data_IF_495652812004
#
_entry.id   IF_495652812004
#
_cell.length_a   1.000
_cell.length_b   1.000
_cell.length_c   1.000
_cell.angle_alpha   90.00
_cell.angle_beta   90.00
_cell.angle_gamma   90.00
#
_symmetry.space_group_name_H-M   'P 1'
#
loop_
_entity.id
_entity.type
_entity.pdbx_description
1 polymer ?
#
# COMPACT_ATOMS: atom_id res chain seq x y z
N UNK A 1 -5.27 29.24 -9.80
CA UNK A 1 -5.57 29.42 -8.03
C UNK A 1 -6.41 27.84 -7.84
N UNK A 2 -6.76 27.38 -8.61
CA UNK A 2 -7.68 25.95 -8.72
C UNK A 2 -6.89 24.87 -8.41
N UNK A 3 -5.62 24.70 -9.05
CA UNK A 3 -4.94 23.55 -9.41
C UNK A 3 -3.91 22.77 -8.59
N UNK A 4 -3.67 23.46 -7.34
CA UNK A 4 -3.37 23.52 -6.22
C UNK A 4 -3.38 22.65 -5.09
N UNK A 5 -4.89 22.05 -5.60
CA UNK A 5 -5.33 21.75 -3.82
C UNK A 5 -5.06 19.98 -4.71
N UNK A 6 -5.11 19.87 -5.68
CA UNK A 6 -5.12 18.08 -5.90
C UNK A 6 -4.10 17.61 -5.47
N UNK A 7 -3.18 17.84 -5.08
CA UNK A 7 -1.46 17.14 -4.85
C UNK A 7 -1.42 16.85 -3.54
N UNK A 8 -1.59 18.07 -2.50
CA UNK A 8 -1.62 18.44 -0.97
C UNK A 8 -2.69 17.25 -0.67
N UNK A 9 -3.98 16.95 -1.55
CA UNK A 9 -4.80 16.21 -0.68
C UNK A 9 -4.46 14.39 -0.73
N UNK A 10 -3.37 13.88 -1.56
CA UNK A 10 -3.10 12.71 -1.11
C UNK A 10 -1.73 12.55 -0.08
N UNK A 11 -1.00 13.74 0.22
CA UNK A 11 0.08 14.00 1.33
C UNK A 11 -0.87 14.12 2.58
N UNK A 12 -2.29 14.68 2.59
CA UNK A 12 -2.46 15.11 4.27
C UNK A 12 -3.57 13.84 4.53
N UNK A 13 -3.94 13.51 3.64
CA UNK A 13 -4.76 11.78 3.92
C UNK A 13 -3.95 11.07 5.40
N UNK A 14 -2.55 11.32 5.09
CA UNK A 14 -1.49 10.58 5.99
C UNK A 14 -1.41 11.34 7.26
N UNK A 15 -1.94 12.80 7.31
CA UNK A 15 -1.63 13.19 8.12
C UNK A 15 -2.63 14.31 9.12
N UNK A 16 -3.99 14.06 8.50
CA UNK A 16 -5.45 14.08 9.34
C UNK A 16 -6.39 13.13 10.22
N UNK A 17 -5.38 12.00 9.97
CA UNK A 17 -5.51 10.71 10.79
C UNK A 17 -5.19 10.77 12.60
N UNK A 18 -4.45 12.32 13.01
CA UNK A 18 -3.80 12.27 14.04
C UNK A 18 -4.55 13.12 15.25
N UNK A 19 -5.67 13.67 13.88
CA UNK A 19 -6.44 14.83 15.28
C UNK A 19 -8.00 14.99 15.44
N UNK A 20 -7.98 13.74 15.95
CA UNK A 20 -9.20 13.68 17.11
C UNK A 20 -9.26 12.49 18.14
N UNK A 21 -8.57 12.46 19.41
CA UNK A 21 -9.28 12.07 20.47
C UNK A 21 -8.67 12.76 21.89
N UNK A 22 -9.30 13.84 22.19
CA UNK A 22 -8.94 13.84 23.58
C UNK A 22 -10.39 13.87 24.55
N UNK A 23 -10.15 12.38 25.53
CA UNK A 23 -11.01 12.42 26.31
C UNK A 23 -10.25 11.79 27.37
N UNK A 24 -10.74 11.92 28.66
CA UNK A 24 -10.35 11.44 29.85
C UNK A 24 -10.60 10.37 30.56
N UNK A 25 -10.20 9.31 30.86
CA UNK A 25 -10.57 8.18 31.08
C UNK A 25 -9.81 7.51 32.46
N UNK A 26 -10.56 7.45 33.17
CA UNK A 26 -10.27 7.17 34.95
C UNK A 26 -9.85 4.98 34.76
N UNK A 27 -8.98 4.33 35.21
CA UNK A 27 -8.92 2.89 35.04
C UNK A 27 -9.60 2.59 36.18
N UNK A 28 -9.95 1.36 35.76
CA UNK A 28 -10.93 0.56 36.54
C UNK A 28 -10.07 -1.10 36.02
N UNK A 29 -9.15 -1.35 37.16
CA UNK A 29 -8.59 -2.93 36.66
C UNK A 29 -9.63 -4.02 36.49
N UNK A 30 -9.77 -4.69 35.32
CA UNK A 30 -10.59 -6.11 35.15
C UNK A 30 -9.21 -6.98 35.27
N UNK A 31 -9.87 -8.46 35.62
CA UNK A 31 -9.21 -9.40 36.00
C UNK A 31 -8.97 -10.68 34.47
N UNK A 32 -7.54 -10.83 34.39
CA UNK A 32 -7.07 -12.01 33.70
C UNK A 32 -7.98 -13.24 33.51
N UNK A 33 -8.97 -13.77 32.19
CA UNK A 33 -9.87 -15.30 32.18
C UNK A 33 -8.37 -15.61 30.86
N UNK A 34 -7.61 -16.38 31.08
CA UNK A 34 -6.66 -16.97 30.38
C UNK A 34 -7.78 -17.90 29.35
N UNK A 35 -7.71 -17.66 28.18
CA UNK A 35 -8.39 -18.50 27.18
C UNK A 35 -6.90 -19.22 26.68
N UNK A 36 -7.23 -20.99 25.95
CA UNK A 36 -6.12 -21.63 26.08
C UNK A 36 -5.77 -21.08 24.85
N UNK A 37 -4.33 -21.07 24.65
CA UNK A 37 -3.51 -20.94 23.43
C UNK A 37 -3.84 -21.73 22.19
N UNK A 38 -4.58 -21.36 20.69
CA UNK A 38 -4.96 -22.43 19.77
C UNK A 38 -3.32 -23.06 19.23
N UNK A 39 -2.92 -24.37 19.11
CA UNK A 39 -1.99 -25.08 19.00
C UNK A 39 -1.47 -24.90 17.44
N UNK A 40 -1.15 -23.84 17.18
CA UNK A 40 -0.26 -23.52 15.88
C UNK A 40 0.68 -24.78 15.07
N UNK A 41 0.33 -25.75 14.52
CA UNK A 41 1.03 -26.99 14.34
C UNK A 41 2.02 -27.23 13.09
N UNK A 42 2.33 -25.86 12.75
CA UNK A 42 3.38 -25.81 11.61
C UNK A 42 3.89 -24.15 11.60
N UNK A 43 5.46 -24.03 11.16
CA UNK A 43 6.23 -22.84 10.99
C UNK A 43 5.27 -21.74 9.46
N UNK A 44 4.65 -20.78 10.45
CA UNK A 44 3.79 -19.97 9.07
C UNK A 44 4.87 -19.31 8.76
N UNK A 45 4.95 -19.43 7.16
CA UNK A 45 5.67 -17.98 6.56
C UNK A 45 4.99 -16.85 5.98
N UNK A 46 5.16 -15.38 6.53
CA UNK A 46 4.31 -14.55 6.03
C UNK A 46 4.51 -14.28 4.92
N UNK A 47 3.59 -13.12 3.73
CA UNK A 47 4.11 -12.91 2.76
C UNK A 47 3.39 -11.37 2.89
N UNK A 48 3.72 -10.56 2.51
CA UNK A 48 3.21 -9.00 2.56
C UNK A 48 2.29 -8.97 1.19
N UNK A 49 1.30 -8.71 1.44
CA UNK A 49 0.16 -8.19 0.18
C UNK A 49 0.61 -7.27 -0.41
N UNK A 50 0.95 -5.73 0.75
CA UNK A 50 1.58 -4.94 0.08
C UNK A 50 2.48 -4.37 0.44
N UNK A 51 3.38 -3.74 -0.61
CA UNK A 51 4.78 -3.31 -1.08
C UNK A 51 4.60 -1.85 -0.78
N UNK A 52 6.06 -1.17 -0.60
CA UNK A 52 6.41 0.15 -0.31
C UNK A 52 5.20 1.21 0.89
N UNK A 53 5.51 0.33 2.25
CA UNK A 53 4.51 1.07 3.47
C UNK A 53 3.12 1.04 3.11
N UNK A 54 2.35 0.04 2.22
CA UNK A 54 0.58 -0.01 2.37
C UNK A 54 0.60 0.11 1.44
N UNK A 55 1.15 0.84 0.09
CA UNK A 55 0.55 1.59 -0.78
C UNK A 55 -0.33 0.30 -1.65
N UNK A 56 -1.49 0.28 -1.71
CA UNK A 56 -1.92 -0.86 -2.71
C UNK A 56 -1.54 -0.70 -4.03
N UNK A 57 -0.71 -1.31 -5.16
CA UNK A 57 -0.81 -1.20 -6.41
C UNK A 57 -1.90 -2.28 -6.95
N UNK A 58 -1.93 -3.27 -6.42
CA UNK A 58 -2.89 -4.74 -6.70
C UNK A 58 -1.89 -5.79 -6.66
N UNK A 59 -2.06 -7.32 -7.18
CA UNK A 59 -1.86 -8.12 -6.75
C UNK A 59 -1.22 -9.15 -8.19
N UNK A 60 -0.08 -9.43 -8.13
CA UNK A 60 0.95 -9.66 -8.80
C UNK A 60 1.07 -11.54 -9.16
N UNK A 61 1.07 -11.66 -9.94
CA UNK A 61 1.52 -13.07 -10.24
C UNK A 61 2.58 -13.59 -11.15
N UNK A 62 3.09 -14.57 -11.12
CA UNK A 62 3.64 -15.23 -12.51
C UNK A 62 3.35 -14.99 -13.76
N UNK A 63 2.27 -14.50 -14.14
CA UNK A 63 1.93 -14.26 -15.62
C UNK A 63 1.42 -13.31 -15.83
N UNK A 64 0.90 -12.14 -14.44
CA UNK A 64 0.42 -11.01 -14.85
C UNK A 64 0.62 -10.39 -13.84
N UNK A 65 -0.46 -9.51 -13.85
CA UNK A 65 -0.93 -8.33 -12.74
C UNK A 65 -2.37 -7.68 -12.85
N UNK A 66 -3.20 -7.90 -11.53
CA UNK A 66 -4.14 -7.73 -11.37
C UNK A 66 -4.50 -6.36 -10.74
N UNK A 67 -4.94 -5.03 -11.48
CA UNK A 67 -5.22 -4.09 -10.59
C UNK A 67 -6.72 -2.93 -10.97
N UNK A 68 -6.74 -2.12 -10.04
CA UNK A 68 -8.42 -1.58 -10.16
C UNK A 68 -7.84 -0.60 -10.96
N UNK A 69 -8.97 -0.15 -12.51
CA UNK A 69 -8.75 0.52 -13.64
C UNK A 69 -9.21 2.02 -12.76
N UNK A 70 -8.00 2.97 -13.03
CA UNK A 70 -8.40 4.64 -12.34
C UNK A 70 -9.68 5.26 -12.77
N UNK A 71 -9.68 4.91 -14.41
CA UNK A 71 -11.15 5.11 -14.88
C UNK A 71 -11.88 5.31 -14.61
N UNK A 72 -12.76 5.61 -13.68
CA UNK A 72 -14.19 5.43 -13.34
C UNK A 72 -14.88 6.12 -13.81
N UNK A 73 -16.52 5.52 -13.99
CA UNK A 73 -17.56 6.39 -14.86
C UNK A 73 -18.24 7.09 -13.85
N UNK A 74 -19.15 7.54 -14.53
CA UNK A 74 -20.05 8.82 -13.99
C UNK A 74 -20.19 8.56 -12.35
N UNK A 75 -20.64 7.08 -12.30
CA UNK A 75 -21.28 6.80 -11.22
C UNK A 75 -20.26 5.95 -10.31
N UNK A 76 -19.04 6.43 -10.47
CA UNK A 76 -17.84 5.69 -9.69
C UNK A 76 -17.27 4.22 -9.47
N UNK A 77 -18.01 3.25 -10.44
CA UNK A 77 -18.00 2.07 -10.43
C UNK A 77 -16.98 2.40 -11.66
N UNK A 78 -15.97 0.88 -11.61
CA UNK A 78 -14.92 0.80 -12.27
C UNK A 78 -14.52 -0.58 -12.85
N UNK A 79 -13.41 -1.10 -13.49
CA UNK A 79 -12.98 -2.38 -13.73
C UNK A 79 -11.93 -2.68 -13.06
N UNK A 80 -12.15 -4.31 -12.79
CA UNK A 80 -10.67 -5.36 -12.62
C UNK A 80 -10.22 -5.12 -13.98
N UNK A 81 -8.51 -5.09 -14.01
CA UNK A 81 -8.04 -5.08 -14.93
C UNK A 81 -6.93 -6.64 -14.41
N UNK A 82 -6.47 -6.90 -16.41
CA UNK A 82 -5.64 -7.84 -15.92
C UNK A 82 -4.22 -7.22 -16.99
N UNK A 83 -2.87 -7.23 -16.47
CA UNK A 83 -2.01 -6.86 -18.10
C UNK A 83 -1.19 -8.37 -17.71
N UNK A 84 -1.37 -8.93 -18.62
CA UNK A 84 -0.86 -10.24 -19.34
C UNK A 84 1.02 -9.84 -19.52
N UNK A 85 2.17 -10.36 -18.69
CA UNK A 85 3.39 -10.02 -18.94
C UNK A 85 4.11 -10.89 -20.12
N UNK A 86 3.71 -12.01 -20.51
CA UNK A 86 4.12 -12.65 -21.52
C UNK A 86 3.36 -11.57 -22.72
N UNK A 87 2.28 -11.39 -22.95
CA UNK A 87 1.99 -10.45 -24.80
C UNK A 87 2.00 -8.92 -24.31
N UNK A 88 2.43 -8.67 -22.80
CA UNK A 88 2.30 -7.16 -22.67
C UNK A 88 0.87 -6.43 -22.71
N UNK A 89 -0.30 -7.15 -22.98
CA UNK A 89 -1.46 -6.44 -23.01
C UNK A 89 -1.88 -6.47 -21.49
N UNK A 90 -2.77 -5.08 -21.53
CA UNK A 90 -4.15 -5.24 -20.36
C UNK A 90 -5.40 -5.30 -21.46
N UNK A 91 -5.89 -6.34 -20.68
CA UNK A 91 -7.66 -6.06 -20.25
C UNK A 91 -8.12 -5.84 -19.46
N UNK A 92 -9.52 -6.17 -19.34
CA UNK A 92 -10.32 -6.38 -18.77
C UNK A 92 -10.30 -7.73 -18.13
N UNK A 93 -10.45 -7.88 -16.77
CA UNK A 93 -10.22 -9.64 -16.13
C UNK A 93 -12.03 -9.65 -16.39
N UNK A 94 -12.32 -10.48 -17.35
CA UNK A 94 -14.14 -10.86 -17.60
C UNK A 94 -13.59 -11.89 -18.49
N UNK A 95 -14.21 -13.19 -18.09
CA UNK A 95 -14.45 -14.69 -18.56
C UNK A 95 -15.82 -14.55 -19.49
N UNK A 96 -16.92 -13.38 -19.68
CA UNK A 96 -17.87 -13.71 -20.38
C UNK A 96 -17.92 -13.28 -21.86
N UNK A 97 -18.06 -14.18 -22.58
CA UNK A 97 -17.89 -13.73 -24.14
C UNK A 97 -18.73 -12.53 -25.01
N UNK A 98 -18.36 -11.44 -25.39
CA UNK A 98 -18.93 -10.38 -25.50
C UNK A 98 -19.47 -9.69 -24.79
N UNK A 99 -19.12 -9.18 -23.41
CA UNK A 99 -19.14 -8.58 -22.70
C UNK A 99 -19.18 -6.71 -23.23
N UNK A 100 -20.03 -6.39 -22.61
CA UNK A 100 -19.52 -4.40 -22.90
C UNK A 100 -18.57 -4.36 -21.72
N UNK A 101 -18.45 -4.72 -20.59
CA UNK A 101 -17.86 -4.59 -19.04
C UNK A 101 -18.14 -3.03 -18.91
N UNK A 102 -19.36 -2.63 -18.60
CA UNK A 102 -19.96 -1.73 -18.29
C UNK A 102 -21.08 -1.83 -17.28
N UNK A 103 -21.87 -2.77 -16.83
CA UNK A 103 -22.32 -3.19 -16.02
C UNK A 103 -22.22 -4.47 -15.05
N UNK A 104 -23.24 -4.84 -13.61
CA UNK A 104 -22.64 -5.54 -13.06
C UNK A 104 -22.69 -6.87 -13.14
N UNK A 105 -23.42 -7.24 -14.15
CA UNK A 105 -23.26 -8.50 -14.93
C UNK A 105 -22.34 -8.85 -15.22
N UNK A 106 -21.36 -8.23 -15.71
CA UNK A 106 -19.66 -8.52 -16.04
C UNK A 106 -18.78 -8.37 -14.39
N UNK A 107 -18.00 -9.79 -14.54
CA UNK A 107 -17.42 -10.36 -13.66
C UNK A 107 -15.96 -9.08 -13.05
N UNK A 108 -15.48 -8.18 -13.86
CA UNK A 108 -14.55 -7.29 -13.63
C UNK A 108 -15.11 -6.24 -13.26
N UNK A 109 -16.33 -5.81 -13.26
CA UNK A 109 -17.31 -4.42 -12.70
C UNK A 109 -17.08 -5.04 -11.50
N UNK A 110 -16.85 -3.24 -11.21
CA UNK A 110 -16.59 -2.88 -9.27
C UNK A 110 -17.63 -1.76 -9.12
N UNK A 111 -17.94 -2.32 -8.10
CA UNK A 111 -18.84 -0.96 -7.83
C UNK A 111 -18.53 -0.21 -7.21
N UNK A 112 -19.05 1.18 -6.84
CA UNK A 112 -18.33 2.74 -6.37
C UNK A 112 -18.39 1.81 -5.06
N UNK A 113 -17.47 2.40 -4.38
CA UNK A 113 -17.36 2.43 -2.75
C UNK A 113 -16.26 3.43 -2.17
N UNK A 114 -16.29 4.12 -1.29
CA UNK A 114 -15.54 5.55 -0.80
C UNK A 114 -14.74 4.60 -0.29
N UNK A 115 -13.93 3.46 0.18
CA UNK A 115 -13.04 3.42 0.62
C UNK A 115 -12.12 2.52 -0.24
N UNK A 116 -12.34 2.46 -1.82
CA UNK A 116 -12.18 1.83 -2.28
C UNK A 116 -12.05 0.23 -2.65
N UNK A 117 -11.36 -0.40 -3.81
CA UNK A 117 -11.17 -2.24 -4.02
C UNK A 117 -9.78 -2.54 -4.16
N UNK A 118 -9.61 -3.38 -3.42
CA UNK A 118 -8.22 -3.77 -3.11
C UNK A 118 -7.87 -5.11 -3.45
N UNK A 119 -7.36 -5.43 -4.67
CA UNK A 119 -7.27 -6.48 -5.32
C UNK A 119 -6.07 -7.13 -4.73
N UNK A 120 -5.65 -8.14 -3.93
CA UNK A 120 -4.96 -8.77 -3.49
C UNK A 120 -4.99 -10.69 -3.76
N UNK A 121 -3.36 -10.55 -4.06
CA UNK A 121 -3.51 -12.27 -4.31
C UNK A 121 -3.36 -12.94 -2.92
N UNK A 122 -3.76 -14.59 -2.80
CA UNK A 122 -4.34 -15.20 -1.88
C UNK A 122 -4.03 -16.55 -2.30
N UNK A 123 -2.79 -16.98 -2.41
CA UNK A 123 -3.05 -19.12 -3.13
C UNK A 123 -3.27 -18.59 -4.73
N UNK A 124 -4.07 -19.53 -5.08
CA UNK A 124 -4.70 -19.68 -6.51
C UNK A 124 -5.86 -18.80 -6.84
N UNK A 125 -6.88 -17.47 -5.83
CA UNK A 125 -7.18 -16.57 -6.09
C UNK A 125 -6.48 -15.21 -6.07
N UNK A 126 -7.79 -14.36 -6.91
CA UNK A 126 -7.64 -13.23 -6.59
C UNK A 126 -8.30 -12.34 -5.47
N UNK A 127 -8.16 -11.67 -4.28
CA UNK A 127 -9.16 -11.56 -3.18
C UNK A 127 -9.92 -9.99 -3.54
N UNK A 128 -10.40 -9.78 -3.40
CA UNK A 128 -11.34 -8.39 -3.20
C UNK A 128 -11.61 -7.69 -2.34
N UNK A 129 -10.83 -6.90 -1.06
CA UNK A 129 -11.74 -6.43 -0.57
C UNK A 129 -11.96 -4.89 -0.34
N UNK A 130 -13.15 -4.97 -0.39
CA UNK A 130 -13.93 -3.60 -0.67
C UNK A 130 -13.85 -2.63 0.84
N UNK A 131 -13.24 -1.88 0.79
CA UNK A 131 -13.59 -0.69 1.61
C UNK A 131 -14.64 0.10 2.03
N UNK A 132 -15.07 -0.29 3.47
CA UNK A 132 -16.07 1.00 3.59
C UNK A 132 -15.48 1.92 4.59
N UNK A 133 -15.98 3.31 4.19
CA UNK A 133 -15.08 4.69 5.19
C UNK A 133 -16.29 4.07 6.34
N UNK A 134 -15.65 4.09 7.65
CA UNK A 134 -16.88 4.15 8.99
C UNK A 134 -17.36 5.42 9.07
N UNK A 135 -17.56 6.91 8.13
CA UNK A 135 -18.01 8.15 8.11
C UNK A 135 -19.02 8.32 6.88
N UNK A 136 -19.33 6.56 6.19
CA UNK A 136 -20.56 6.63 5.21
C UNK A 136 -21.36 6.98 5.53
N UNK A 137 -22.33 7.86 4.36
CA UNK A 137 -23.70 7.73 4.99
C UNK A 137 -24.95 6.64 4.91
N UNK A 138 -25.49 6.74 5.92
CA UNK A 138 -26.74 5.67 5.54
C UNK A 138 -27.05 5.13 4.47
N UNK A 139 -26.82 4.17 4.11
CA UNK A 139 -27.20 3.56 2.68
C UNK A 139 -25.99 2.87 1.63
N UNK A 140 -24.66 3.04 1.99
CA UNK A 140 -23.59 2.49 1.32
C UNK A 140 -23.90 0.89 2.12
N UNK A 141 -23.15 0.23 0.91
CA UNK A 141 -22.35 -1.43 1.13
C UNK A 141 -21.75 -1.75 1.93
N UNK A 142 -22.23 -2.42 3.04
CA UNK A 142 -21.03 -2.97 3.72
C UNK A 142 -19.27 -3.18 3.86
N UNK A 143 -18.37 -2.88 4.34
CA UNK A 143 -17.32 -3.81 3.91
C UNK A 143 -17.51 -4.50 3.61
N UNK A 144 -16.47 -5.63 2.87
CA UNK A 144 -16.70 -7.56 2.47
C UNK A 144 -15.45 -7.58 1.38
N UNK A 145 -15.79 -8.80 1.37
CA UNK A 145 -14.65 -9.74 0.75
C UNK A 145 -15.29 -10.65 -0.11
N UNK A 146 -14.90 -10.42 -1.46
CA UNK A 146 -14.55 -11.16 -2.38
C UNK A 146 -13.72 -12.30 -2.85
N UNK A 147 -13.70 -13.13 -3.61
CA UNK A 147 -12.94 -13.96 -4.32
C UNK A 147 -13.38 -14.06 -5.82
N UNK A 148 -12.26 -14.14 -6.88
CA UNK A 148 -12.54 -14.33 -8.39
C UNK A 148 -11.10 -15.28 -8.62
N UNK A 149 -11.43 -15.95 -9.88
CA UNK A 149 -10.21 -16.93 -10.70
C UNK A 149 -9.19 -15.86 -11.30
N UNK A 150 -8.17 -16.47 -11.11
CA UNK A 150 -7.23 -15.98 -12.38
C UNK A 150 -7.60 -15.35 -13.71
N UNK A 151 -8.81 -16.49 -14.26
CA UNK A 151 -9.56 -16.11 -15.36
C UNK A 151 -10.72 -15.22 -15.54
N UNK A 152 -11.02 -14.54 -14.14
CA UNK A 152 -12.15 -13.22 -14.15
C UNK A 152 -13.45 -14.03 -13.58
N UNK A 153 -13.27 -15.65 -13.68
CA UNK A 153 -14.37 -16.70 -13.61
C UNK A 153 -14.78 -16.91 -11.91
N UNK A 154 -15.70 -17.29 -11.45
CA UNK A 154 -16.17 -17.94 -10.32
C UNK A 154 -16.17 -16.47 -8.88
N UNK A 155 -16.78 -15.46 -9.09
CA UNK A 155 -16.57 -14.33 -8.21
C UNK A 155 -17.41 -14.66 -7.37
N UNK A 156 -17.36 -14.30 -6.14
CA UNK A 156 -18.21 -14.38 -4.80
C UNK A 156 -17.85 -14.29 -3.60
N UNK A 157 -18.86 -13.70 -2.76
CA UNK A 157 -18.60 -13.16 -1.18
C UNK A 157 -18.24 -14.09 -0.33
N UNK A 158 -17.19 -14.24 -0.10
CA UNK A 158 -16.84 -14.95 1.20
C UNK A 158 -17.14 -14.53 2.72
N UNK A 159 -16.69 -13.04 2.65
CA UNK A 159 -17.25 -12.58 3.93
C UNK A 159 -17.55 -10.94 4.28
N UNK A 160 -18.98 -10.56 5.01
CA UNK A 160 -19.55 -9.46 5.09
C UNK A 160 -19.36 -8.91 6.32
N UNK A 161 -18.67 -8.09 6.82
CA UNK A 161 -18.09 -7.32 7.38
C UNK A 161 -19.45 -6.47 8.33
N UNK A 162 -19.33 -6.31 9.87
CA UNK A 162 -20.24 -5.35 10.16
C UNK A 162 -20.45 -4.10 9.77
N UNK A 163 -21.45 -2.90 10.22
CA UNK A 163 -21.33 -1.58 9.72
C UNK A 163 -20.50 -1.03 10.53
N UNK A 164 -20.16 -1.38 12.14
CA UNK A 164 -19.11 -0.79 12.94
C UNK A 164 -17.41 -1.34 12.72
N UNK A 165 -17.80 -2.81 12.04
CA UNK A 165 -16.10 -3.35 11.53
C UNK A 165 -15.99 -2.37 10.30
N UNK A 166 -14.37 -2.34 10.54
CA UNK A 166 -13.71 -1.57 8.92
C UNK A 166 -11.79 -2.36 8.83
N UNK A 167 -11.41 -3.04 7.82
CA UNK A 167 -10.81 -3.52 8.12
C UNK A 167 -9.51 -2.50 7.98
N UNK A 168 -8.40 -2.62 8.13
CA UNK A 168 -6.73 -1.33 7.86
C UNK A 168 -6.27 -2.16 6.80
N UNK A 169 -5.99 -1.47 5.74
CA UNK A 169 -5.34 -1.38 4.90
C UNK A 169 -3.81 -2.36 5.54
N UNK A 170 -2.98 -2.67 5.04
CA UNK A 170 -1.74 -3.32 5.04
C UNK A 170 -2.22 -4.57 5.31
N UNK A 171 -1.74 -5.61 4.77
CA UNK A 171 -2.15 -6.93 4.76
C UNK A 171 -1.07 -8.19 4.94
N UNK A 172 -1.45 -8.99 5.55
CA UNK A 172 -0.39 -10.48 5.35
C UNK A 172 -1.15 -11.39 5.19
N UNK A 173 -0.84 -12.59 4.27
CA UNK A 173 -0.37 -13.55 3.91
C UNK A 173 -0.02 -14.87 4.59
N UNK A 174 -0.62 -15.88 4.81
CA UNK A 174 0.46 -17.24 4.83
C UNK A 174 -0.31 -18.18 3.91
N UNK A 175 -0.76 -17.44 2.54
CA UNK A 175 -1.31 -18.38 1.52
C UNK A 175 -2.61 -18.93 1.36
N UNK A 176 -3.42 -18.90 2.59
CA UNK A 176 -4.89 -19.36 2.86
C UNK A 176 -5.52 -18.13 3.53
N UNK A 177 -4.90 -17.93 4.69
CA UNK A 177 -5.47 -16.67 5.61
C UNK A 177 -5.18 -15.54 5.48
N UNK A 178 -5.79 -13.98 5.73
CA UNK A 178 -5.40 -13.21 5.18
C UNK A 178 -5.54 -12.45 6.93
N UNK A 179 -4.34 -11.72 7.61
CA UNK A 179 -3.88 -11.35 8.42
C UNK A 179 -3.98 -9.37 8.38
N UNK A 180 -4.56 -9.32 9.19
CA UNK A 180 -5.37 -7.62 9.17
C UNK A 180 -5.71 -6.99 10.58
N UNK A 181 -5.54 -5.63 10.36
CA UNK A 181 -5.92 -5.04 11.61
C UNK A 181 -7.30 -4.82 11.62
N UNK A 182 -8.17 -5.32 12.46
CA UNK A 182 -9.82 -5.09 12.09
C UNK A 182 -9.74 -3.67 13.27
N UNK A 183 -10.77 -2.70 12.84
CA UNK A 183 -11.30 -1.52 13.99
C UNK A 183 -12.79 -2.42 13.90
N UNK A 184 -12.98 -1.98 15.47
CA UNK A 184 -14.20 -1.72 15.44
C UNK A 184 -15.14 -0.75 16.44
N UNK A 185 -15.67 -0.21 16.35
CA UNK A 185 -16.61 1.05 17.07
C UNK A 185 -17.56 0.60 17.60
N UNK A 186 -17.65 0.81 18.89
CA UNK A 186 -18.63 0.41 19.81
C UNK A 186 -19.76 1.23 19.94
N UNK A 187 -20.54 0.59 20.67
CA UNK A 187 -22.03 1.14 20.98
C UNK A 187 -21.77 2.66 21.66
N UNK A 188 -20.69 2.81 22.67
CA UNK A 188 -20.33 4.66 23.68
C UNK A 188 -19.11 5.20 23.10
N UNK A 189 -18.74 4.78 21.54
CA UNK A 189 -18.48 5.21 20.28
C UNK A 189 -17.02 4.95 20.89
N UNK A 190 -16.49 4.08 21.65
CA UNK A 190 -15.37 3.92 21.57
C UNK A 190 -14.58 2.87 20.73
N UNK A 191 -13.44 2.95 20.05
CA UNK A 191 -12.43 2.05 19.12
C UNK A 191 -11.97 1.02 19.45
N UNK A 192 -12.14 -0.26 19.35
CA UNK A 192 -11.31 -1.68 19.69
C UNK A 192 -10.77 -1.78 18.47
N UNK A 193 -9.21 -2.02 18.65
CA UNK A 193 -8.38 -2.46 17.48
C UNK A 193 -8.22 -4.31 17.73
N UNK A 194 -8.20 -4.79 16.54
CA UNK A 194 -7.64 -6.49 16.96
C UNK A 194 -6.75 -6.75 15.46
N UNK A 195 -5.77 -7.72 15.65
CA UNK A 195 -5.54 -8.52 15.23
C UNK A 195 -6.58 -9.45 14.42
N UNK A 196 -6.42 -9.86 13.43
CA UNK A 196 -7.92 -10.70 12.64
C UNK A 196 -7.45 -11.56 11.76
N UNK A 197 -8.12 -12.60 11.69
CA UNK A 197 -7.22 -13.89 10.71
C UNK A 197 -8.57 -14.10 10.01
N UNK A 198 -8.62 -13.73 8.77
CA UNK A 198 -9.80 -14.18 7.81
C UNK A 198 -9.58 -15.37 7.00
N UNK A 199 -10.20 -16.52 6.65
CA UNK A 199 -9.83 -17.88 6.32
C UNK A 199 -10.24 -17.75 4.74
N UNK A 200 -9.86 -17.44 3.99
CA UNK A 200 -10.67 -17.33 2.26
C UNK A 200 -10.73 -18.19 1.84
N UNK A 201 -10.93 -19.47 2.44
CA UNK A 201 -11.92 -20.62 1.82
C UNK A 201 -13.35 -20.87 2.53
N UNK A 202 -13.16 -20.75 3.89
CA UNK A 202 -14.67 -20.79 4.80
C UNK A 202 -15.30 -19.14 4.54
N UNK A 203 -14.69 -18.09 4.70
CA UNK A 203 -14.82 -16.82 5.02
C UNK A 203 -15.05 -16.35 6.64
N UNK A 204 -14.65 -17.48 7.56
CA UNK A 204 -14.23 -17.12 9.08
C UNK A 204 -13.29 -16.02 9.35
N UNK A 205 -14.02 -15.42 10.20
CA UNK A 205 -13.08 -14.20 10.78
C UNK A 205 -12.93 -14.84 12.49
N UNK A 206 -11.96 -14.33 12.35
CA UNK A 206 -11.77 -14.77 14.07
C UNK A 206 -10.93 -13.30 14.71
N UNK A 207 -10.78 -13.05 15.50
CA UNK A 207 -9.94 -11.58 16.10
C UNK A 207 -8.64 -12.60 17.32
N UNK A 208 -7.59 -12.42 17.06
CA UNK A 208 -6.27 -13.17 17.45
C UNK A 208 -6.12 -12.20 18.60
N UNK A 209 -5.74 -11.07 18.58
CA UNK A 209 -4.76 -10.54 19.78
C UNK A 209 -5.59 -8.75 19.19
N UNK A 210 -5.57 -8.35 20.54
CA UNK A 210 -6.70 -7.14 20.93
C UNK A 210 -5.02 -6.01 20.80
N UNK A 211 -4.84 -4.95 19.75
CA UNK A 211 -3.74 -3.83 19.51
C UNK A 211 -4.04 -2.88 20.18
N UNK A 212 -3.24 -2.29 20.28
CA UNK A 212 -3.31 -0.63 21.15
C UNK A 212 -4.08 0.86 20.46
N UNK A 213 -5.11 1.04 20.92
CA UNK A 213 -5.97 2.47 20.33
C UNK A 213 -5.10 3.28 20.60
N UNK A 214 -4.34 4.01 21.93
CA UNK A 214 -3.93 5.00 21.94
C UNK A 214 -2.28 5.14 21.00
N UNK A 215 -2.17 4.36 21.01
CA UNK A 215 -0.59 4.50 19.52
C UNK A 215 -1.50 4.22 18.01
N UNK A 216 -0.97 4.65 17.27
CA UNK A 216 -0.69 4.46 15.96
C UNK A 216 -0.61 3.43 15.44
N UNK A 217 -1.52 1.82 15.60
CA UNK A 217 -0.47 0.60 15.31
C UNK A 217 -1.51 0.68 14.16
N UNK A 218 -0.43 -0.23 13.37
CA UNK A 218 -0.65 -1.13 12.26
C UNK A 218 0.19 -2.11 11.62
N UNK A 219 -0.27 -2.91 11.08
CA UNK A 219 0.98 -4.10 10.33
C UNK A 219 1.30 -2.94 8.87
N UNK A 220 2.91 -3.08 8.92
CA UNK A 220 3.38 -2.41 7.76
C UNK A 220 4.16 -3.32 7.00
N UNK A 221 4.16 -4.46 7.22
CA UNK A 221 4.70 -6.10 6.55
C UNK A 221 5.05 -7.00 7.33
N UNK A 222 5.59 -8.03 6.58
CA UNK A 222 6.23 -8.95 7.58
C UNK A 222 7.52 -9.52 7.04
N UNK A 223 8.14 -10.09 8.01
CA UNK A 223 9.32 -11.15 7.99
C UNK A 223 9.25 -12.09 8.17
N UNK A 224 9.36 -13.44 7.34
CA UNK A 224 9.50 -14.91 8.10
C UNK A 224 8.10 -15.28 8.80
N UNK A 225 7.85 -15.34 9.80
CA UNK A 225 6.98 -15.63 10.57
C UNK A 225 6.06 -14.19 11.25
N UNK A 226 6.91 -13.50 11.77
CA UNK A 226 7.05 -12.29 11.97
C UNK A 226 5.63 -11.44 11.36
N UNK A 227 5.33 -10.50 11.97
CA UNK A 227 4.51 -9.02 11.76
C UNK A 227 5.48 -8.29 11.80
N UNK A 228 5.81 -7.29 10.70
CA UNK A 228 6.06 -5.75 11.11
C UNK A 228 5.37 -4.85 11.21
N UNK A 229 5.32 -4.17 12.38
CA UNK A 229 4.47 -2.93 13.12
C UNK A 229 4.64 -1.82 13.31
N UNK A 230 4.34 -0.22 12.39
CA UNK A 230 4.35 0.31 12.36
C UNK A 230 3.49 0.94 13.79
N UNK A 231 4.67 1.45 14.97
CA UNK A 231 4.06 2.13 15.98
C UNK A 231 4.01 3.56 15.74
N UNK A 232 3.22 4.31 16.10
CA UNK A 232 3.33 5.59 16.94
C UNK A 232 2.67 6.50 17.99
N UNK A 233 3.85 7.15 19.49
CA UNK A 233 3.74 7.28 20.28
C UNK A 233 3.38 8.42 20.05
N UNK A 234 1.89 9.43 20.54
CA UNK A 234 1.70 10.66 20.86
C UNK A 234 2.26 10.92 22.38
N UNK A 235 3.69 12.30 22.86
CA UNK A 235 3.72 12.33 24.12
C UNK A 235 3.34 13.67 23.70
N UNK A 236 3.96 14.58 24.99
CA UNK A 236 3.78 16.39 25.15
C UNK A 236 4.09 17.14 24.21
N UNK A 237 3.47 17.48 22.99
CA UNK A 237 4.74 18.05 22.13
C UNK A 237 5.62 17.27 21.04
N UNK A 238 5.42 16.20 21.07
CA UNK A 238 5.98 15.11 19.87
C UNK A 238 5.49 14.02 19.87
N UNK A 239 5.79 13.35 18.23
CA UNK A 239 5.59 12.32 18.06
C UNK A 239 6.75 11.35 17.88
N UNK A 240 7.01 10.02 18.76
CA UNK A 240 7.59 9.10 18.29
C UNK A 240 7.00 8.01 17.66
N UNK A 241 7.47 7.63 16.08
CA UNK A 241 7.42 6.51 15.47
C UNK A 241 8.65 5.52 15.84
N UNK A 242 8.08 4.28 15.65
CA UNK A 242 9.11 3.19 15.65
C UNK A 242 8.70 1.76 15.13
N UNK A 243 9.41 1.09 14.72
CA UNK A 243 8.88 -0.39 13.73
C UNK A 243 9.84 -1.38 14.49
N UNK A 244 8.45 -2.17 14.73
CA UNK A 244 8.68 -3.56 15.36
C UNK A 244 8.40 -4.85 15.09
N UNK A 245 9.32 -5.63 15.02
CA UNK A 245 8.83 -7.12 15.42
C UNK A 245 8.50 -7.69 15.96
N UNK A 246 7.20 -8.36 15.22
CA UNK A 246 5.93 -8.66 16.77
C UNK A 246 5.61 -10.15 16.25
N UNK A 247 6.23 -11.01 16.75
CA UNK A 247 5.78 -12.67 16.80
C UNK A 247 4.50 -12.74 17.61
N UNK A 248 3.05 -12.63 17.20
CA UNK A 248 1.95 -12.60 17.20
C UNK A 248 1.91 -13.94 17.95
N UNK A 249 2.32 -15.21 17.98
CA UNK A 249 1.91 -16.47 18.35
C UNK A 249 2.69 -16.91 20.02
N UNK A 250 3.76 -15.99 19.55
CA UNK A 250 4.61 -16.20 21.33
C UNK A 250 4.41 -14.91 22.02
N UNK A 251 3.42 -13.59 21.26
CA UNK A 251 3.59 -12.25 22.02
C UNK A 251 4.87 -11.26 22.10
N UNK A 252 5.74 -12.16 21.46
CA UNK A 252 7.31 -11.13 21.66
C UNK A 252 7.23 -10.15 20.55
N UNK A 253 7.68 -8.86 20.76
CA UNK A 253 7.79 -7.43 20.28
C UNK A 253 9.24 -7.00 20.75
N UNK A 254 10.10 -6.49 19.21
CA UNK A 254 11.24 -6.59 19.23
C UNK A 254 11.44 -5.11 18.38
N UNK A 255 12.10 -3.80 19.44
CA UNK A 255 11.82 -2.73 18.44
C UNK A 255 12.96 -3.10 17.37
N UNK A 256 12.64 -2.47 16.44
CA UNK A 256 13.81 -2.52 15.07
C UNK A 256 14.60 -1.64 14.99
N UNK A 257 13.28 0.00 15.25
CA UNK A 257 13.72 1.15 15.00
C UNK A 257 13.10 2.11 15.01
N UNK A 258 13.25 3.19 15.46
CA UNK A 258 12.74 4.60 16.45
C UNK A 258 13.11 5.53 15.93
N UNK A 259 12.03 6.90 15.71
CA UNK A 259 12.30 7.78 15.09
C UNK A 259 11.71 9.34 15.47
N UNK A 260 11.48 10.70 15.53
CA UNK A 260 11.27 11.30 15.55
C UNK A 260 9.48 11.12 14.45
N UNK A 261 8.40 11.51 14.77
CA UNK A 261 7.95 11.21 13.63
C UNK A 261 7.36 12.59 12.77
N UNK A 262 7.77 13.71 13.24
CA UNK A 262 8.05 15.01 12.21
C UNK A 262 8.65 14.92 11.53
N UNK A 263 10.07 14.33 11.40
CA UNK A 263 11.39 14.19 10.88
C UNK A 263 11.52 13.76 9.46
N UNK A 264 11.08 12.63 9.22
CA UNK A 264 10.62 11.72 8.10
C UNK A 264 9.65 10.58 8.36
N UNK A 265 9.66 9.51 7.03
CA UNK A 265 9.14 8.42 7.58
C UNK A 265 9.75 6.82 6.63
N UNK A 266 10.44 6.22 7.20
CA UNK A 266 11.37 5.08 6.63
C UNK A 266 10.56 4.63 5.47
N UNK A 267 11.24 3.90 4.67
CA UNK A 267 10.27 3.11 3.63
C UNK A 267 10.71 1.18 4.20
N UNK A 268 9.63 0.73 4.11
CA UNK A 268 9.97 -1.02 3.96
C UNK A 268 9.20 -1.39 2.51
N UNK A 269 9.89 -2.77 1.89
CA UNK A 269 9.64 -2.92 0.69
C UNK A 269 10.26 -4.46 0.72
N UNK A 270 9.31 -5.15 0.89
CA UNK A 270 9.57 -6.64 1.15
C UNK A 270 10.45 -6.91 2.41
N UNK A 271 11.35 -7.36 2.80
CA UNK A 271 12.48 -7.47 3.85
C UNK A 271 13.54 -6.22 4.08
N UNK A 272 13.24 -5.56 3.02
CA UNK A 272 14.61 -4.34 3.15
C UNK A 272 13.74 -2.45 3.84
N UNK A 273 14.19 -2.41 5.02
CA UNK A 273 14.24 -1.39 5.87
C UNK A 273 14.85 -0.26 5.24
N UNK A 274 14.59 0.80 4.61
CA UNK A 274 15.40 2.14 4.21
C UNK A 274 15.44 3.02 4.93
N UNK A 275 16.08 3.78 5.99
CA UNK A 275 15.93 4.78 7.03
C UNK A 275 17.23 5.68 7.10
N UNK A 276 17.32 6.39 8.15
CA UNK A 276 17.71 7.88 8.60
C UNK A 276 18.33 7.18 9.99
N UNK A 277 19.74 7.10 9.85
CA UNK A 277 20.55 6.85 11.15
C UNK A 277 21.13 7.97 12.06
N UNK A 278 20.59 7.70 13.27
CA UNK A 278 21.37 8.90 14.33
C UNK A 278 22.64 9.08 14.00
N UNK A 279 23.64 8.48 13.21
CA UNK A 279 25.10 8.59 12.90
C UNK A 279 25.11 10.02 11.69
N UNK A 280 23.94 9.95 11.32
CA UNK A 280 23.99 10.84 10.85
C UNK A 280 24.11 10.44 8.74
N UNK A 281 23.53 9.21 8.55
CA UNK A 281 24.10 8.62 7.36
C UNK A 281 22.48 8.23 7.12
N UNK A 282 21.98 7.49 5.93
CA UNK A 282 21.17 6.38 5.45
C UNK A 282 21.79 5.06 5.52
N UNK A 283 20.78 3.99 6.36
CA UNK A 283 20.74 2.75 6.33
C UNK A 283 20.09 1.65 5.81
N UNK A 284 20.36 0.83 5.35
CA UNK A 284 19.69 -0.47 4.33
C UNK A 284 19.83 -1.55 5.33
N UNK A 285 18.65 -1.96 6.49
CA UNK A 285 18.60 -3.01 6.99
C UNK A 285 17.78 -4.15 6.50
N UNK A 286 18.64 -5.21 5.95
CA UNK A 286 17.25 -6.24 5.66
C UNK A 286 17.18 -7.42 6.63
N UNK A 287 15.54 -7.66 6.85
CA UNK A 287 15.19 -7.75 8.10
C UNK A 287 15.26 -9.07 8.20
N UNK A 288 15.69 -10.14 7.24
CA UNK A 288 15.68 -11.26 7.12
C UNK A 288 17.24 -11.99 7.61
N UNK A 289 17.66 -11.32 6.98
CA UNK A 289 19.73 -11.70 7.46
C UNK A 289 20.15 -10.63 8.74
N UNK A 290 19.13 -9.85 9.00
CA UNK A 290 19.47 -8.62 10.01
C UNK A 290 20.80 -7.91 9.21
N UNK A 291 21.59 -7.90 8.13
CA UNK A 291 22.60 -7.01 7.90
C UNK A 291 22.09 -5.91 7.54
N UNK A 292 22.81 -4.57 8.34
CA UNK A 292 22.60 -3.13 7.85
C UNK A 292 23.62 -2.76 7.26
N UNK A 293 23.46 -2.20 5.90
CA UNK A 293 24.43 -1.09 5.60
C UNK A 293 24.43 0.28 5.38
N UNK A 294 25.29 0.92 5.79
CA UNK A 294 25.46 2.27 6.10
C UNK A 294 26.03 3.19 4.88
N UNK A 295 25.06 3.79 4.52
CA UNK A 295 26.21 4.58 3.17
C UNK A 295 26.68 5.85 3.39
N UNK A 296 28.10 5.30 3.90
CA UNK A 296 28.97 6.63 4.25
C UNK A 296 29.51 7.46 3.64
N UNK A 297 29.39 7.42 2.38
CA UNK A 297 29.53 8.10 0.90
C UNK A 297 28.51 9.38 0.82
N UNK A 298 27.61 9.24 1.39
CA UNK A 298 26.54 10.01 1.13
C UNK A 298 25.91 10.59 2.72
N UNK A 299 26.39 11.66 3.46
CA UNK A 299 25.70 11.38 4.98
C UNK A 299 24.34 12.31 4.27
N UNK A 300 23.55 12.42 4.92
CA UNK A 300 22.24 12.84 5.63
C UNK A 300 22.59 14.33 5.33
N UNK A 301 21.82 15.60 4.87
CA UNK A 301 21.71 17.27 4.64
C UNK A 301 21.10 17.42 5.62
N UNK A 302 21.41 18.04 7.03
CA UNK A 302 20.72 18.76 7.95
C UNK A 302 20.08 20.31 6.77
N UNK A 303 20.23 20.77 5.86
CA UNK A 303 19.76 21.64 4.79
C UNK A 303 18.71 21.78 4.07
N UNK A 304 18.30 20.40 3.76
CA UNK A 304 17.58 19.69 3.37
C UNK A 304 16.26 18.79 3.49
N UNK A 305 15.33 19.41 3.33
CA UNK A 305 13.64 17.77 3.97
C UNK A 305 14.17 16.80 2.56
N UNK A 306 14.64 15.68 3.08
CA UNK A 306 14.83 14.47 2.64
C UNK A 306 14.01 12.98 2.46
N UNK A 307 13.65 12.62 1.76
CA UNK A 307 12.77 11.22 1.80
C UNK A 307 12.86 10.04 0.99
N UNK A 308 13.15 8.82 1.64
CA UNK A 308 13.25 7.61 0.84
C UNK A 308 12.48 7.56 -0.13
N UNK A 309 12.44 6.89 -0.81
CA UNK A 309 11.31 6.79 -2.47
C UNK A 309 11.24 5.18 -2.29
N UNK A 310 12.86 4.69 -2.08
CA UNK A 310 12.57 3.12 -2.52
C UNK A 310 13.53 2.51 -2.08
N UNK A 311 13.65 1.36 -1.36
CA UNK A 311 14.77 0.34 -0.95
C UNK A 311 14.95 -1.00 -0.87
N UNK A 312 15.74 -1.67 -1.76
CA UNK A 312 15.53 -2.94 -1.99
C UNK A 312 17.26 -3.63 -1.80
N UNK A 313 17.87 -4.87 -1.73
CA UNK A 313 18.91 -5.74 -1.58
C UNK A 313 20.29 -4.63 -2.10
N UNK A 314 19.84 -3.49 -3.40
CA UNK A 314 20.84 -2.81 -4.60
C UNK A 314 20.95 -1.42 -3.71
N UNK A 315 20.21 -1.38 -3.25
CA UNK A 315 20.35 -0.13 -2.68
C UNK A 315 19.19 1.00 -1.82
N UNK A 316 19.33 2.24 -2.18
CA UNK A 316 17.94 3.05 -1.73
C UNK A 316 17.83 4.25 -2.67
N UNK A 317 17.05 4.82 -2.80
CA UNK A 317 16.72 5.74 -3.83
C UNK A 317 16.29 7.00 -3.44
N UNK A 318 16.68 7.75 -3.02
CA UNK A 318 16.59 9.32 -2.18
C UNK A 318 15.65 10.71 -2.78
N UNK A 319 14.96 11.37 -2.19
CA UNK A 319 14.38 12.74 -2.61
C UNK A 319 15.11 14.04 -1.64
N UNK A 320 15.66 14.82 -2.40
CA UNK A 320 15.76 15.94 -1.31
C UNK A 320 15.28 16.98 -2.42
N UNK A 321 14.84 18.03 -1.59
CA UNK A 321 14.01 19.52 -1.12
C UNK A 321 15.45 20.17 -0.68
N UNK A 322 15.79 20.66 -2.82
CA UNK A 322 16.63 22.14 -2.45
C UNK A 322 15.90 23.41 -2.57
N UNK A 323 15.80 24.01 -1.87
CA UNK A 323 15.18 25.52 -1.51
C UNK A 323 15.75 26.35 -2.71
N UNK A 324 15.07 26.37 -3.27
CA UNK A 324 15.14 27.86 -4.60
C UNK A 324 14.92 28.77 -4.40
N UNK A 325 13.28 29.48 -3.26
CA UNK A 325 13.19 30.57 -2.75
C UNK A 325 12.47 30.27 -1.91
N UNK A 326 11.79 31.41 -0.95
CA UNK A 326 11.13 30.41 0.38
C UNK A 326 9.89 29.97 0.16
N UNK A 327 9.35 29.57 -0.88
CA UNK A 327 7.67 28.91 -1.18
C UNK A 327 8.44 27.92 -1.87
N UNK A 328 9.33 27.76 -2.91
CA UNK A 328 9.87 27.11 -3.83
C UNK A 328 10.87 26.11 -3.48
N UNK A 329 11.14 24.45 -3.76
CA UNK A 329 12.24 23.77 -4.16
C UNK A 329 12.18 22.99 -5.34
N UNK A 330 13.65 22.67 -5.74
CA UNK A 330 13.72 21.73 -6.64
C UNK A 330 13.56 20.45 -6.28
N UNK A 331 13.38 19.43 -7.01
CA UNK A 331 13.65 17.82 -6.06
C UNK A 331 15.20 17.03 -7.28
N UNK A 332 16.00 16.99 -6.08
CA UNK A 332 17.05 16.11 -6.77
C UNK A 332 16.75 14.56 -6.39
N UNK A 333 16.97 13.68 -7.28
CA UNK A 333 16.79 12.64 -6.37
C UNK A 333 18.04 11.47 -7.24
N UNK A 334 18.38 10.69 -6.07
CA UNK A 334 19.64 9.97 -5.90
C UNK A 334 19.79 8.79 -5.71
N UNK A 335 20.30 7.93 -6.08
CA UNK A 335 20.49 6.56 -6.45
C UNK A 335 21.75 6.17 -5.19
N UNK A 336 21.59 5.74 -4.29
CA UNK A 336 22.87 5.15 -3.27
C UNK A 336 22.30 3.51 -3.16
N UNK A 337 23.94 2.88 -4.11
CA UNK A 337 23.74 1.52 -3.81
C UNK A 337 24.72 0.77 -3.04
N UNK A 338 23.99 0.00 -2.78
CA UNK A 338 25.46 -1.23 -1.97
C UNK A 338 26.68 -1.52 -2.42
N UNK A 339 26.76 -1.19 -3.47
CA UNK A 339 28.78 -1.64 -4.22
C UNK A 339 29.15 -0.19 -3.57
N UNK A 340 28.77 0.97 -3.08
CA UNK A 340 29.21 1.71 -2.77
C UNK A 340 29.19 3.18 -4.02
N UNK A 341 27.90 2.89 -4.76
CA UNK A 341 28.04 4.38 -6.07
C UNK A 341 27.09 5.06 -5.53
N UNK A 342 27.14 6.28 -6.06
CA UNK A 342 25.91 7.08 -5.81
C UNK A 342 26.02 7.86 -7.14
N UNK A 343 24.52 8.08 -7.76
CA UNK A 343 24.49 8.14 -9.22
C UNK A 343 23.35 9.15 -8.48
N UNK A 344 23.35 10.46 -9.53
CA UNK A 344 21.65 11.28 -9.62
C UNK A 344 20.45 10.18 -10.41
N UNK A 345 19.77 10.51 -10.14
CA UNK A 345 18.97 9.30 -10.77
C UNK A 345 18.27 10.03 -11.20
N UNK A 346 18.05 9.05 -12.82
CA UNK A 346 17.65 9.75 -14.11
C UNK A 346 16.14 9.30 -14.73
N UNK A 347 15.82 8.13 -13.81
CA UNK A 347 14.35 7.20 -14.15
C UNK A 347 13.10 8.29 -13.41
N UNK A 348 12.73 9.11 -13.97
CA UNK A 348 11.68 10.15 -13.88
C UNK A 348 10.73 10.03 -14.70
N UNK A 349 9.29 10.36 -14.41
CA UNK A 349 8.03 10.63 -15.51
C UNK A 349 8.46 12.34 -14.97
N UNK A 350 7.56 13.33 -15.78
CA UNK A 350 7.27 14.57 -15.62
C UNK A 350 5.44 14.73 -15.70
N UNK A 351 4.83 14.87 -14.74
CA UNK A 351 3.23 15.38 -14.61
C UNK A 351 3.55 17.06 -14.24
N UNK A 352 2.66 17.70 -14.93
CA UNK A 352 2.41 18.97 -14.78
C UNK A 352 3.73 19.44 -14.52
N UNK A 353 5.19 19.31 -14.56
CA UNK A 353 6.10 19.70 -14.42
C UNK A 353 6.75 19.43 -13.31
N UNK A 354 6.05 18.40 -12.70
CA UNK A 354 6.56 17.62 -11.16
C UNK A 354 7.46 16.56 -11.98
N UNK A 355 8.39 15.81 -11.32
CA UNK A 355 8.88 14.82 -11.12
C UNK A 355 9.30 13.72 -10.38
N UNK A 356 8.51 12.80 -10.85
CA UNK A 356 8.14 11.47 -10.06
C UNK A 356 9.19 10.48 -10.45
N UNK A 357 9.93 9.46 -9.47
CA UNK A 357 10.61 8.74 -10.26
C UNK A 357 9.99 7.45 -10.19
N UNK A 358 10.71 6.90 -11.32
CA UNK A 358 9.92 5.33 -11.34
C UNK A 358 10.01 4.76 -10.00
N UNK A 359 8.96 3.48 -9.95
CA UNK A 359 8.82 3.32 -8.30
C UNK A 359 8.54 1.78 -8.80
N UNK A 360 9.20 1.26 -8.50
CA UNK A 360 9.10 -0.79 -8.54
C UNK A 360 7.64 -1.03 -7.81
N UNK A 361 7.25 -1.78 -8.25
CA UNK A 361 5.81 -2.21 -7.67
C UNK A 361 5.57 -3.53 -6.81
N UNK A 362 6.26 -4.95 -8.00
CA UNK A 362 6.45 -5.81 -7.58
C UNK A 362 7.67 -6.34 -8.11
N UNK A 363 8.72 -7.28 -7.44
CA UNK A 363 9.46 -8.17 -7.88
C UNK A 363 8.45 -9.18 -8.96
N UNK A 364 9.18 -9.69 -9.99
CA UNK A 364 8.46 -10.37 -10.51
C UNK A 364 9.33 -11.89 -10.37
N UNK A 365 10.49 -11.69 -10.41
CA UNK A 365 11.81 -12.64 -10.30
C UNK A 365 12.56 -11.94 -9.87
N UNK A 366 13.88 -12.70 -9.92
CA UNK A 366 15.11 -12.45 -9.31
C UNK A 366 16.08 -10.95 -10.20
N UNK A 367 15.54 -10.92 -11.30
CA UNK A 367 15.96 -10.14 -12.65
C UNK A 367 15.18 -9.09 -13.17
N UNK A 368 13.94 -9.27 -12.80
CA UNK A 368 12.96 -8.25 -13.24
C UNK A 368 11.97 -7.73 -11.94
N UNK A 369 11.53 -6.59 -12.36
CA UNK A 369 10.07 -5.56 -11.74
C UNK A 369 9.24 -5.35 -12.76
N UNK A 370 7.96 -5.07 -12.13
CA UNK A 370 6.91 -4.31 -12.53
C UNK A 370 7.42 -3.25 -11.89
N UNK A 371 7.32 -2.37 -12.69
CA UNK A 371 7.69 -0.84 -12.38
C UNK A 371 6.38 0.06 -12.88
N UNK A 372 5.89 1.27 -12.07
CA UNK A 372 4.90 2.41 -12.00
C UNK A 372 6.11 3.55 -12.69
N UNK A 373 5.81 3.90 -14.05
CA UNK A 373 6.72 5.02 -14.74
C UNK A 373 6.04 6.22 -14.81
N UNK A 374 4.79 6.30 -14.60
CA UNK A 374 3.95 7.60 -14.17
C UNK A 374 2.04 7.48 -14.88
N UNK A 375 2.12 8.60 -15.57
CA UNK A 375 0.44 8.53 -15.71
C UNK A 375 0.16 9.29 -17.30
N UNK A 376 -0.50 8.44 -18.03
CA UNK A 376 -0.74 9.30 -19.23
C UNK A 376 -2.40 9.66 -19.26
N UNK A 377 -2.66 10.89 -19.73
CA UNK A 377 -3.55 11.78 -19.28
C UNK A 377 -4.50 11.28 -20.68
N UNK A 378 -5.55 11.15 -20.36
CA UNK A 378 -6.67 10.57 -21.70
C UNK A 378 -7.55 11.45 -21.08
N UNK A 379 -8.14 11.63 -22.80
CA UNK A 379 -9.27 12.73 -22.90
C UNK A 379 -10.39 12.11 -23.08
N UNK A 380 -11.40 12.07 -22.00
CA UNK A 380 -12.42 11.53 -22.02
C UNK A 380 -13.88 12.49 -22.30
N UNK A 381 -14.73 12.08 -23.65
CA UNK A 381 -15.76 12.65 -23.55
C UNK A 381 -16.42 12.34 -22.74
N UNK A 382 -17.18 13.69 -21.50
CA UNK A 382 -18.13 13.35 -20.66
C UNK A 382 -19.43 14.36 -20.87
N UNK A 383 -20.61 13.97 -20.93
CA UNK A 383 -21.89 14.26 -20.94
C UNK A 383 -22.59 14.80 -19.91
N UNK A 384 -22.57 16.33 -19.54
CA UNK A 384 -23.06 16.65 -18.31
C UNK A 384 -24.51 16.33 -18.14
N UNK A 385 -25.20 16.91 -17.30
CA UNK A 385 -26.71 16.24 -17.14
C UNK A 385 -27.48 17.71 -17.36
N UNK A 386 -27.22 18.56 -18.05
CA UNK A 386 -27.51 19.77 -19.34
C UNK A 386 -27.70 19.32 -20.37
N UNK A 387 -27.37 17.50 -20.93
CA UNK A 387 -26.75 17.57 -22.32
C UNK A 387 -25.55 18.18 -22.93
N UNK A 388 -24.83 18.98 -22.27
CA UNK A 388 -23.39 19.56 -22.89
C UNK A 388 -22.32 18.35 -22.67
N UNK A 389 -21.21 18.42 -24.26
CA UNK A 389 -20.26 17.58 -23.85
C UNK A 389 -19.29 18.52 -23.42
N UNK A 390 -17.90 17.71 -22.08
CA UNK A 390 -16.72 18.27 -22.00
C UNK A 390 -15.87 17.32 -22.33
N UNK A 391 -14.72 17.57 -22.50
CA UNK A 391 -13.56 17.02 -22.38
C UNK A 391 -12.68 16.57 -20.70
N UNK A 392 -12.52 15.63 -19.92
CA UNK A 392 -12.17 15.79 -18.97
C UNK A 392 -10.91 14.45 -19.05
N UNK A 393 -9.56 14.97 -18.89
CA UNK A 393 -8.10 14.62 -18.00
C UNK A 393 -8.71 13.10 -17.25
N UNK A 394 -8.62 12.27 -17.40
CA UNK A 394 -8.22 10.96 -16.33
C UNK A 394 -7.33 10.40 -16.30
N UNK A 395 -6.35 10.25 -15.36
CA UNK A 395 -5.16 9.96 -15.54
C UNK A 395 -5.33 8.55 -14.91
N UNK A 396 -4.60 7.88 -16.25
CA UNK A 396 -3.96 5.94 -16.30
C UNK A 396 -2.80 5.92 -15.81
N UNK A 397 -2.81 5.17 -15.06
CA UNK A 397 -1.30 4.61 -14.63
C UNK A 397 -0.68 3.82 -15.88
N UNK A 398 0.85 4.17 -15.73
CA UNK A 398 1.28 3.18 -16.85
C UNK A 398 2.01 2.35 -16.14
N UNK A 399 2.22 1.20 -16.24
CA UNK A 399 3.36 0.01 -16.21
C UNK A 399 4.13 -0.12 -17.07
N UNK A 400 5.27 -0.80 -16.54
CA UNK A 400 6.28 -1.12 -17.46
C UNK A 400 7.09 -2.64 -16.75
N UNK A 401 7.69 -4.10 -17.81
CA UNK A 401 8.55 -4.36 -17.34
C UNK A 401 9.67 -3.65 -17.45
N UNK A 402 10.50 -3.87 -16.60
CA UNK A 402 12.18 -3.13 -16.10
C UNK A 402 13.01 -4.34 -15.62
N UNK A 403 14.23 -4.38 -16.35
CA UNK A 403 15.40 -5.66 -15.96
C UNK A 403 15.72 -4.78 -14.56
N UNK A 404 16.20 -5.38 -13.05
CA UNK A 404 16.39 -4.95 -12.05
C UNK A 404 18.35 -4.32 -12.54
N UNK A 405 18.50 -4.70 -13.01
CA UNK A 405 20.13 -4.16 -13.79
C UNK A 405 19.89 -2.79 -14.44
N UNK A 406 18.91 -2.48 -15.31
CA UNK A 406 18.71 -1.36 -16.17
C UNK A 406 17.72 -0.52 -15.32
N UNK A 407 17.28 -0.69 -14.78
CA UNK A 407 16.75 0.41 -13.31
C UNK A 407 17.84 0.49 -12.50
N UNK A 408 18.42 -0.17 -11.97
CA UNK A 408 19.67 0.27 -11.03
C UNK A 408 20.55 1.42 -11.48
N UNK A 409 20.95 1.08 -13.13
CA UNK A 409 21.64 1.84 -13.70
C UNK A 409 21.47 2.79 -14.24
N UNK A 410 20.14 3.36 -14.18
CA UNK A 410 19.66 4.51 -14.73
C UNK A 410 19.10 4.77 -16.12
N UNK A 411 18.81 3.53 -17.12
CA UNK A 411 18.56 2.85 -18.23
C UNK A 411 17.63 2.86 -18.62
N UNK A 412 16.17 3.82 -19.18
CA UNK A 412 15.39 3.82 -19.48
C UNK A 412 15.26 3.11 -20.86
N UNK A 413 15.20 1.91 -20.45
CA UNK A 413 15.03 0.08 -21.10
C UNK A 413 13.43 -0.46 -20.81
N UNK A 414 12.61 -0.14 -21.14
CA UNK A 414 10.80 -0.16 -21.08
C UNK A 414 10.52 -1.21 -21.39
N UNK A 415 9.51 -1.98 -21.22
CA UNK A 415 8.86 -2.98 -21.87
C UNK A 415 7.02 -2.48 -21.20
N UNK A 416 6.33 -1.68 -21.83
CA UNK A 416 5.62 -1.06 -21.23
C UNK A 416 3.80 -1.96 -21.39
N UNK A 417 3.37 -1.95 -20.72
CA UNK A 417 2.44 -2.81 -20.97
C UNK A 417 1.08 -1.61 -21.89
N UNK A 418 0.58 -2.43 -22.55
CA UNK A 418 -0.31 -1.64 -23.30
C UNK A 418 -1.97 -1.80 -22.98
N UNK A 419 -2.51 -1.12 -22.89
CA UNK A 419 -4.51 -1.04 -22.76
C UNK A 419 -4.65 -1.28 -24.26
N UNK A 420 -5.22 -2.69 -23.90
CA UNK A 420 -6.14 -3.27 -25.30
C UNK A 420 -7.92 -3.29 -25.07
N UNK A 421 -8.20 -1.88 -24.47
CA UNK A 421 -9.17 -2.13 -23.88
C UNK A 421 -10.14 -0.80 -25.20
N UNK A 422 -11.12 -0.77 -25.53
CA UNK A 422 -11.79 0.22 -26.55
C UNK A 422 -12.56 1.16 -25.32
#
# INVERSE_FOLDING_TARGET
MKKIISSILISIICILLCTACNSIVTSSSVSNSSNPASVFQHPMSLTALQNNGGVNWGASTQDGFYYVNTKARKDGSCNLMYADYGSEQIVYLCSQANCTHDSASCTSYLMPTLGGVLPERVGDKIILFYMNSPWSDEGEEPARVETINFDGSGRQTIHTFRPEETPYTTMVTDGQNIYFVLKTVQEDTSVRKNLAKLDTLTGDLELLQEMSVENAEYIWGCCGEDLIIYQCEMHDGYSVSQVLRWNFISGSKESLYSWNASDYTPILYEENLGFKGTDGYYHLLNLESGNDFTFTQYPISDSYLTSIMFADDSGIIIRELIPTSKYTADSLFVSLKTDGSVEEWSLLSDEDGDKHPFTPVFNLNDEDYLVFIGYADESERVIEDDGTSKFTEVPRCLYSIMSKSDFWNGKNIQHPLQYNVD
#
